data_IF_610562123249
#
_entry.id   IF_610562123249
#
_cell.length_a   1.000
_cell.length_b   1.000
_cell.length_c   1.000
_cell.angle_alpha   90.00
_cell.angle_beta   90.00
_cell.angle_gamma   90.00
#
_symmetry.space_group_name_H-M   'P 1'
#
loop_
_entity.id
_entity.type
_entity.pdbx_description
1 polymer ?
#
# COMPACT_ATOMS: atom_id res chain seq x y z
N UNK A 1 -8.67 1.39 -13.00
CA UNK A 1 -9.03 1.55 -11.52
C UNK A 1 -10.45 2.09 -11.86
N UNK A 2 -11.31 1.40 -11.70
CA UNK A 2 -12.73 1.90 -11.23
C UNK A 2 -13.18 2.20 -9.69
N UNK A 3 -14.65 2.84 -9.59
CA UNK A 3 -15.61 3.01 -7.94
C UNK A 3 -16.00 1.59 -8.13
N UNK A 4 -16.78 0.81 -9.16
CA UNK A 4 -17.23 -0.63 -9.41
C UNK A 4 -16.45 -1.14 -11.13
N UNK A 5 -16.77 -2.31 -11.01
CA UNK A 5 -16.97 -2.59 -12.15
C UNK A 5 -18.13 -4.01 -12.24
N UNK A 6 -19.10 -3.65 -13.18
CA UNK A 6 -20.00 -4.57 -13.33
C UNK A 6 -19.48 -5.95 -13.77
N UNK A 7 -20.30 -6.78 -13.21
CA UNK A 7 -20.08 -8.34 -13.49
C UNK A 7 -20.10 -8.54 -15.27
N UNK A 8 -20.52 -8.02 -15.94
CA UNK A 8 -20.64 -8.06 -17.17
C UNK A 8 -19.28 -7.99 -18.22
N UNK A 9 -19.16 -6.69 -17.90
CA UNK A 9 -17.87 -5.68 -18.21
C UNK A 9 -16.45 -7.06 -17.53
N UNK A 10 -16.88 -7.61 -16.27
CA UNK A 10 -15.59 -8.24 -16.09
C UNK A 10 -15.44 -9.45 -16.57
N UNK A 11 -16.40 -10.04 -16.99
CA UNK A 11 -16.42 -11.34 -17.59
C UNK A 11 -16.08 -11.16 -19.14
N UNK A 12 -16.25 -10.06 -19.56
CA UNK A 12 -15.50 -10.26 -20.87
C UNK A 12 -14.05 -9.68 -20.64
N UNK A 13 -13.75 -9.01 -19.49
CA UNK A 13 -12.59 -8.80 -19.98
C UNK A 13 -11.26 -9.87 -19.07
N UNK A 14 -11.99 -10.53 -18.03
CA UNK A 14 -11.62 -12.08 -18.00
C UNK A 14 -11.40 -13.11 -19.45
N UNK A 15 -12.38 -13.62 -20.13
CA UNK A 15 -11.93 -14.14 -21.14
C UNK A 15 -11.28 -13.44 -22.16
N UNK A 16 -11.37 -12.08 -22.37
CA UNK A 16 -10.14 -11.35 -23.41
C UNK A 16 -8.60 -12.08 -22.39
N UNK A 17 -8.44 -11.71 -21.09
CA UNK A 17 -7.17 -12.03 -20.56
C UNK A 17 -7.02 -13.52 -20.66
N UNK A 18 -7.82 -14.47 -20.70
CA UNK A 18 -7.31 -15.71 -20.98
C UNK A 18 -7.25 -16.20 -22.08
N UNK A 19 -8.01 -15.92 -23.25
CA UNK A 19 -7.09 -15.50 -24.77
C UNK A 19 -6.02 -15.37 -25.05
N UNK A 20 -5.58 -14.39 -24.33
CA UNK A 20 -3.85 -13.72 -24.29
C UNK A 20 -4.27 -12.42 -25.08
N UNK A 21 -5.25 -12.46 -25.90
CA UNK A 21 -5.67 -10.95 -26.77
C UNK A 21 -4.87 -9.27 -26.49
N UNK A 22 -5.74 -9.82 -24.96
CA UNK A 22 -5.56 -8.04 -24.62
C UNK A 22 -5.08 -8.63 -22.89
N UNK A 23 -3.81 -8.19 -22.50
CA UNK A 23 -3.52 -7.77 -20.90
C UNK A 23 -4.15 -7.01 -20.06
N UNK A 24 -4.88 -7.23 -19.30
CA UNK A 24 -5.88 -6.32 -18.37
C UNK A 24 -5.47 -7.00 -17.14
N UNK A 25 -5.75 -5.98 -16.20
CA UNK A 25 -5.74 -6.31 -14.75
C UNK A 25 -7.12 -5.00 -14.17
N UNK A 26 -8.20 -5.20 -13.99
CA UNK A 26 -8.95 -4.42 -13.28
C UNK A 26 -9.13 -4.39 -11.62
N UNK A 27 -9.20 -2.91 -11.12
CA UNK A 27 -9.02 -2.92 -9.59
C UNK A 27 -9.94 -1.84 -9.12
N UNK A 28 -10.72 -2.11 -7.95
CA UNK A 28 -11.18 -1.20 -7.18
C UNK A 28 -10.60 0.11 -6.72
N UNK A 29 -11.47 1.19 -6.81
CA UNK A 29 -10.30 2.49 -6.34
C UNK A 29 -10.38 2.48 -4.96
N UNK A 30 -9.26 2.68 -3.94
CA UNK A 30 -9.25 3.01 -2.85
C UNK A 30 -10.33 4.02 -2.12
N UNK A 31 -10.54 3.93 -1.13
CA UNK A 31 -11.90 5.06 -0.48
C UNK A 31 -12.89 4.93 -0.52
N UNK A 32 -13.90 6.02 -0.43
CA UNK A 32 -14.94 6.28 -0.33
C UNK A 32 -15.49 7.61 -0.79
N UNK A 33 -16.62 7.74 -0.83
CA UNK A 33 -17.23 9.33 -1.44
C UNK A 33 -16.28 10.00 -2.32
N UNK A 34 -15.74 11.38 -1.52
CA UNK A 34 -15.20 12.57 -1.98
C UNK A 34 -13.62 12.20 -1.93
N UNK A 35 -13.19 11.47 -0.99
CA UNK A 35 -11.58 10.70 -1.20
C UNK A 35 -11.17 10.03 -2.00
N UNK A 36 -12.47 9.26 -2.26
CA UNK A 36 -12.11 8.00 -3.55
C UNK A 36 -11.85 9.16 -5.26
N UNK A 37 -12.33 10.34 -5.04
CA UNK A 37 -12.00 11.33 -6.18
C UNK A 37 -10.74 11.73 -5.84
N UNK A 38 -10.35 12.30 -4.75
CA UNK A 38 -8.99 12.42 -4.31
C UNK A 38 -7.95 11.70 -4.64
N UNK A 39 -7.87 10.58 -4.02
CA UNK A 39 -7.10 9.78 -4.42
C UNK A 39 -7.00 9.45 -5.67
N UNK A 40 -7.96 9.39 -6.51
CA UNK A 40 -7.63 8.61 -7.94
C UNK A 40 -6.75 9.97 -8.84
N UNK A 41 -7.33 11.28 -8.32
CA UNK A 41 -6.49 12.32 -8.95
C UNK A 41 -5.02 12.17 -8.62
N UNK A 42 -4.99 12.07 -7.33
CA UNK A 42 -3.12 11.96 -6.94
C UNK A 42 -2.59 10.68 -7.57
N UNK A 43 -3.48 9.30 -8.29
CA UNK A 43 -2.89 8.30 -8.79
C UNK A 43 -2.56 8.98 -10.60
N UNK A 44 -3.44 9.33 -10.95
CA UNK A 44 -3.32 10.16 -12.38
C UNK A 44 -2.41 11.16 -11.96
N UNK A 45 -2.31 12.40 -11.24
CA UNK A 45 -0.96 12.92 -11.58
C UNK A 45 0.38 12.12 -11.43
N UNK A 46 0.53 11.30 -10.16
CA UNK A 46 1.50 10.22 -10.43
C UNK A 46 2.04 9.51 -11.78
N UNK A 47 0.74 9.19 -12.46
CA UNK A 47 1.21 8.67 -14.19
C UNK A 47 1.04 9.57 -15.13
N UNK A 48 0.61 10.87 -14.92
CA UNK A 48 0.92 12.13 -15.96
C UNK A 48 -0.66 11.68 -16.80
N UNK A 49 -1.93 10.84 -16.47
CA UNK A 49 -2.94 10.78 -16.97
C UNK A 49 -4.25 11.49 -16.36
N UNK A 50 -5.48 11.76 -16.91
CA UNK A 50 -6.49 12.56 -16.16
C UNK A 50 -7.48 11.54 -15.93
N UNK A 51 -8.46 11.88 -14.70
CA UNK A 51 -9.51 10.71 -14.47
C UNK A 51 -10.47 11.13 -15.43
N UNK A 52 -11.03 10.34 -16.26
CA UNK A 52 -12.52 10.32 -16.37
C UNK A 52 -13.48 10.36 -15.24
N UNK A 53 -14.25 11.27 -15.58
CA UNK A 53 -15.43 11.65 -14.85
C UNK A 53 -16.61 12.15 -15.72
N UNK A 54 -17.97 11.71 -15.39
CA UNK A 54 -19.16 11.82 -16.66
C UNK A 54 -19.57 13.28 -16.05
N UNK A 55 -19.23 13.91 -14.57
CA UNK A 55 -19.41 15.31 -14.34
C UNK A 55 -18.65 16.46 -15.20
N UNK A 56 -17.35 15.87 -15.39
CA UNK A 56 -16.85 17.10 -15.93
C UNK A 56 -16.96 16.84 -18.01
N UNK A 57 -17.71 15.87 -18.22
CA UNK A 57 -17.78 15.43 -19.75
C UNK A 57 -17.15 15.04 -20.73
N UNK A 58 -16.44 14.05 -19.88
CA UNK A 58 -15.10 13.54 -20.47
C UNK A 58 -16.14 12.15 -20.05
N UNK A 59 -16.28 11.44 -21.30
CA UNK A 59 -16.67 10.01 -21.75
C UNK A 59 -15.42 8.75 -22.02
N UNK A 60 -15.90 7.89 -21.35
CA UNK A 60 -15.21 6.58 -21.89
C UNK A 60 -14.74 6.53 -23.71
N UNK A 61 -15.84 6.76 -24.26
CA UNK A 61 -15.80 6.51 -26.28
C UNK A 61 -15.07 7.47 -26.71
N UNK A 62 -14.85 8.69 -26.01
CA UNK A 62 -13.66 9.43 -26.33
C UNK A 62 -12.65 9.75 -25.76
N UNK A 63 -12.10 8.62 -24.97
CA UNK A 63 -10.79 8.58 -24.32
C UNK A 63 -9.70 8.12 -24.89
N UNK A 64 -9.01 9.42 -25.27
CA UNK A 64 -7.58 9.25 -26.43
C UNK A 64 -6.60 8.67 -25.34
N UNK A 65 -5.28 8.56 -25.76
CA UNK A 65 -3.97 8.32 -25.46
C UNK A 65 -3.50 9.13 -24.48
N UNK A 66 -3.62 10.59 -24.65
CA UNK A 66 -3.75 11.73 -23.85
C UNK A 66 -4.32 11.83 -22.42
N UNK A 67 -5.29 11.18 -22.09
CA UNK A 67 -6.25 11.07 -20.97
C UNK A 67 -5.49 9.58 -19.89
N UNK A 68 -4.91 8.84 -20.73
CA UNK A 68 -4.10 8.04 -20.35
C UNK A 68 -2.76 7.86 -19.35
N UNK A 69 -2.87 7.36 -18.62
CA UNK A 69 -1.23 7.56 -17.56
C UNK A 69 -0.77 6.20 -17.78
N UNK A 70 0.77 6.78 -17.77
CA UNK A 70 1.89 5.49 -18.10
C UNK A 70 2.65 5.50 -16.49
N UNK A 71 3.10 3.92 -16.88
CA UNK A 71 3.62 3.41 -14.99
C UNK A 71 5.04 2.40 -15.70
N UNK A 72 6.20 2.25 -15.25
CA UNK A 72 6.72 1.52 -15.31
C UNK A 72 6.44 0.45 -15.23
N UNK A 73 6.47 -0.05 -13.60
CA UNK A 73 5.71 -1.51 -13.16
C UNK A 73 4.86 -0.99 -12.26
N UNK A 74 3.56 -2.15 -12.63
CA UNK A 74 2.83 -2.58 -11.46
C UNK A 74 2.79 -3.72 -11.00
N UNK A 75 2.54 -3.97 -9.77
CA UNK A 75 2.40 -5.29 -8.95
C UNK A 75 1.03 -5.28 -8.16
N UNK A 76 0.35 -6.15 -8.51
CA UNK A 76 -1.16 -6.46 -7.93
C UNK A 76 -0.83 -7.66 -7.46
N UNK A 77 -1.23 -7.27 -5.94
CA UNK A 77 -1.81 -9.13 -5.24
C UNK A 77 -2.91 -9.04 -4.22
N UNK A 78 -3.56 -9.74 -3.68
CA UNK A 78 -4.83 -9.62 -3.46
C UNK A 78 -5.40 -8.47 -2.42
N UNK A 79 -4.81 -8.39 -1.90
CA UNK A 79 -4.78 -6.96 -0.60
C UNK A 79 -3.86 -5.80 -1.10
N UNK A 80 -3.23 -5.31 -1.98
CA UNK A 80 -2.20 -4.50 -2.29
C UNK A 80 -1.93 -4.53 -3.80
N UNK A 81 -1.74 -3.02 -4.05
CA UNK A 81 -1.06 -2.51 -5.46
C UNK A 81 0.14 -1.74 -5.36
N UNK A 82 1.12 -2.02 -5.76
CA UNK A 82 1.96 -1.08 -5.81
C UNK A 82 2.40 -0.42 -7.54
N UNK A 83 2.10 0.61 -7.80
CA UNK A 83 2.27 1.51 -8.75
C UNK A 83 3.69 2.39 -9.13
N UNK A 84 5.04 1.68 -9.99
CA UNK A 84 6.22 2.20 -9.85
C UNK A 84 5.97 2.74 -11.26
N UNK A 85 6.19 4.46 -10.95
CA UNK A 85 6.28 5.91 -11.88
C UNK A 85 7.28 5.45 -13.26
N UNK A 86 7.54 6.27 -14.17
CA UNK A 86 8.76 6.02 -14.79
C UNK A 86 9.52 7.47 -14.51
N UNK A 87 8.91 8.36 -13.48
CA UNK A 87 9.37 9.69 -13.51
C UNK A 87 9.53 10.64 -13.87
N UNK A 88 8.72 10.78 -14.60
CA UNK A 88 8.38 11.70 -15.99
C UNK A 88 7.35 12.77 -14.88
N UNK A 89 6.50 12.72 -14.06
CA UNK A 89 5.68 13.69 -13.49
C UNK A 89 6.18 13.95 -12.01
N UNK A 90 7.39 14.32 -11.87
CA UNK A 90 8.03 14.39 -10.62
C UNK A 90 7.84 16.01 -10.07
N UNK A 91 7.51 16.46 -10.93
CA UNK A 91 7.15 18.13 -10.89
C UNK A 91 6.12 18.19 -10.28
N UNK A 92 4.89 17.70 -10.75
CA UNK A 92 3.42 17.70 -10.52
C UNK A 92 3.21 16.94 -9.42
N UNK A 93 4.13 15.52 -9.09
CA UNK A 93 4.26 15.14 -7.89
C UNK A 93 4.79 16.40 -7.10
N UNK A 94 5.67 17.04 -6.73
CA UNK A 94 6.00 17.94 -5.55
C UNK A 94 5.27 19.16 -5.59
N UNK A 95 4.49 19.79 -6.64
CA UNK A 95 3.37 20.38 -6.27
C UNK A 95 1.86 20.05 -5.88
N UNK A 96 1.79 18.72 -6.13
CA UNK A 96 0.31 18.36 -5.48
C UNK A 96 0.73 17.89 -3.87
N UNK A 97 2.17 17.18 -3.31
CA UNK A 97 2.67 16.84 -2.46
C UNK A 97 2.33 18.88 -1.49
N UNK A 98 2.81 20.00 -2.17
CA UNK A 98 2.72 21.03 -1.28
C UNK A 98 1.25 21.58 -1.45
N UNK A 99 0.17 21.24 -2.27
CA UNK A 99 -0.69 21.32 -1.68
C UNK A 99 -1.77 21.12 -0.66
N UNK A 100 -1.35 19.91 -0.48
CA UNK A 100 -1.45 18.91 0.37
C UNK A 100 -0.79 19.22 2.09
N UNK A 101 0.20 19.71 1.86
CA UNK A 101 0.56 20.28 2.93
C UNK A 101 0.10 21.42 3.31
N UNK A 102 -0.75 22.36 2.54
CA UNK A 102 -1.11 23.53 3.11
C UNK A 102 -2.75 23.16 3.27
N UNK A 103 -3.00 21.85 2.92
CA UNK A 103 -4.37 21.65 3.77
C UNK A 103 -4.17 21.17 5.06
N UNK A 104 -2.91 20.42 5.28
CA UNK A 104 -3.23 20.04 6.44
C UNK A 104 -2.99 20.88 7.34
N UNK A 105 -2.24 22.12 7.07
CA UNK A 105 -2.25 23.90 7.83
C UNK A 105 -3.54 23.97 8.59
N UNK A 106 -4.39 24.24 6.85
CA UNK A 106 -5.76 24.66 7.00
C UNK A 106 -6.43 23.93 8.05
N UNK A 107 -6.27 22.54 8.54
CA UNK A 107 -7.00 21.47 8.89
C UNK A 107 -7.47 21.42 10.36
N UNK A 108 -8.12 21.91 10.95
CA UNK A 108 -8.42 21.79 12.15
C UNK A 108 -8.49 20.56 13.04
N UNK A 109 -9.52 19.67 12.75
CA UNK A 109 -9.80 18.27 13.11
C UNK A 109 -7.76 17.18 12.60
N UNK A 110 -7.69 16.68 14.30
CA UNK A 110 -6.53 15.65 14.10
C UNK A 110 -6.90 14.51 13.37
N UNK A 111 -8.24 14.11 12.99
CA UNK A 111 -8.63 12.90 12.26
C UNK A 111 -8.82 13.13 10.31
N UNK A 112 -8.24 14.23 10.13
CA UNK A 112 -8.44 15.08 8.60
C UNK A 112 -6.59 15.46 8.58
N UNK A 113 -5.81 15.98 9.78
CA UNK A 113 -4.20 15.83 9.54
C UNK A 113 -3.67 14.73 9.19
N UNK A 114 -4.35 13.36 9.76
CA UNK A 114 -3.60 11.67 9.59
C UNK A 114 -3.80 11.46 8.47
N UNK A 115 -5.24 11.61 7.87
CA UNK A 115 -5.61 11.35 7.12
C UNK A 115 -4.72 11.93 5.32
N UNK A 116 -4.60 13.31 5.61
CA UNK A 116 -3.53 14.13 4.45
C UNK A 116 -2.10 13.56 4.82
N UNK A 117 -1.74 13.19 6.21
CA UNK A 117 -0.56 12.81 6.10
C UNK A 117 -0.41 11.40 5.58
N UNK A 118 -1.17 10.41 5.88
CA UNK A 118 -0.81 9.21 5.01
C UNK A 118 -1.27 9.26 3.92
N UNK A 119 -1.51 10.29 3.19
CA UNK A 119 -1.32 10.93 1.49
C UNK A 119 -0.17 11.15 1.25
N UNK A 120 0.57 12.16 1.91
CA UNK A 120 1.72 13.09 1.70
C UNK A 120 2.44 11.52 1.60
N UNK A 121 2.11 10.61 3.08
CA UNK A 121 3.16 9.53 2.82
C UNK A 121 3.69 8.79 1.97
N UNK A 122 2.05 8.29 0.99
CA UNK A 122 2.09 7.63 0.20
C UNK A 122 2.53 8.11 -1.27
N UNK A 123 2.74 9.42 -1.40
CA UNK A 123 3.04 10.41 -3.00
C UNK A 123 4.87 10.95 -2.38
N UNK A 124 5.21 10.84 -1.43
CA UNK A 124 6.48 10.94 -1.23
C UNK A 124 7.64 9.94 -0.94
N UNK A 125 6.54 8.71 -0.46
CA UNK A 125 7.83 7.48 -0.25
C UNK A 125 8.59 6.67 -1.20
N UNK A 126 7.92 7.15 -2.24
CA UNK A 126 8.52 6.82 -3.45
C UNK A 126 8.33 4.96 -3.47
N UNK A 127 8.81 4.64 -5.07
CA UNK A 127 9.03 3.00 -4.77
C UNK A 127 10.48 2.99 -5.27
N UNK A 128 11.37 1.82 -4.16
CA UNK A 128 12.67 1.52 -4.14
C UNK A 128 12.44 0.00 -5.15
N UNK A 129 12.86 -0.05 -5.91
CA UNK A 129 13.24 -1.10 -7.11
C UNK A 129 14.68 -2.18 -6.76
N UNK A 130 14.55 -2.81 -6.40
CA UNK A 130 16.02 -3.60 -5.97
C UNK A 130 15.90 -4.81 -7.09
N UNK A 131 17.20 -4.86 -7.84
CA UNK A 131 17.59 -5.84 -8.90
C UNK A 131 18.12 -6.39 -8.32
N UNK A 132 18.23 -7.85 -8.58
CA UNK A 132 18.80 -9.14 -8.21
C UNK A 132 19.47 -9.93 -8.98
N UNK A 133 20.54 -9.53 -9.48
CA UNK A 133 21.75 -10.78 -10.45
C UNK A 133 22.10 -11.93 -10.14
N UNK A 134 21.82 -13.24 -10.95
CA UNK A 134 22.19 -14.42 -10.47
C UNK A 134 23.21 -15.14 -11.85
N UNK A 135 23.95 -15.41 -11.99
CA UNK A 135 24.45 -16.58 -13.29
C UNK A 135 23.51 -18.12 -13.57
N UNK A 136 22.67 -18.61 -12.77
CA UNK A 136 22.27 -19.66 -13.37
C UNK A 136 20.16 -19.07 -12.83
N UNK A 137 19.71 -19.69 -13.60
CA UNK A 137 18.08 -19.48 -13.24
C UNK A 137 17.59 -20.09 -11.81
N UNK A 138 18.52 -21.22 -11.22
CA UNK A 138 18.18 -21.69 -9.80
C UNK A 138 18.83 -20.38 -8.97
N UNK A 139 20.05 -20.28 -9.00
CA UNK A 139 20.35 -19.30 -8.05
C UNK A 139 19.51 -18.06 -8.04
N UNK A 140 19.37 -17.49 -9.57
CA UNK A 140 17.87 -16.13 -9.66
C UNK A 140 16.84 -16.35 -8.85
N UNK A 141 16.14 -17.63 -8.97
CA UNK A 141 15.44 -17.87 -7.73
C UNK A 141 15.83 -17.98 -6.20
N UNK A 142 16.63 -18.72 -6.09
CA UNK A 142 17.03 -18.15 -4.56
C UNK A 142 17.48 -17.73 -3.57
N UNK A 143 18.28 -16.34 -4.74
CA UNK A 143 18.47 -15.03 -4.36
C UNK A 143 17.82 -14.27 -4.35
N UNK A 144 16.63 -14.26 -5.08
CA UNK A 144 15.04 -13.37 -5.04
C UNK A 144 14.64 -13.92 -3.52
N UNK A 145 14.04 -15.37 -3.51
CA UNK A 145 13.54 -15.50 -2.34
C UNK A 145 14.13 -15.01 -1.07
N UNK A 146 15.44 -15.14 -0.88
CA UNK A 146 16.50 -14.99 0.05
C UNK A 146 16.19 -13.22 0.36
N UNK A 147 15.96 -12.59 -0.33
CA UNK A 147 16.20 -10.80 -0.71
C UNK A 147 14.56 -10.61 0.02
N UNK A 148 13.74 -11.57 -0.62
CA UNK A 148 12.27 -11.18 -0.20
C UNK A 148 12.47 -11.55 1.17
N UNK A 149 12.42 -12.72 1.63
CA UNK A 149 12.65 -12.98 3.00
C UNK A 149 13.39 -11.83 4.11
N UNK A 150 14.66 -11.88 3.76
CA UNK A 150 15.35 -10.71 4.66
C UNK A 150 14.83 -9.25 4.35
N UNK A 151 14.00 -9.02 3.40
CA UNK A 151 12.97 -7.48 3.31
C UNK A 151 12.06 -7.36 3.88
N UNK A 152 11.55 -9.07 4.33
CA UNK A 152 10.19 -9.13 5.22
C UNK A 152 10.50 -9.27 6.72
N UNK A 153 11.79 -10.21 6.81
CA UNK A 153 12.40 -9.68 8.31
C UNK A 153 13.05 -8.75 8.87
N UNK A 154 13.66 -7.77 8.04
CA UNK A 154 13.98 -6.37 8.54
C UNK A 154 12.60 -5.12 8.65
N UNK A 155 11.35 -5.24 7.85
CA UNK A 155 10.19 -4.83 7.92
C UNK A 155 9.78 -5.16 9.67
N UNK A 156 9.50 -5.94 9.53
CA UNK A 156 8.83 -6.50 11.12
C UNK A 156 9.89 -6.71 12.41
N UNK A 157 11.04 -6.66 12.09
CA UNK A 157 11.83 -5.89 12.85
C UNK A 157 11.99 -4.30 13.22
N UNK A 158 11.68 -3.62 12.64
CA UNK A 158 11.49 -2.57 12.48
C UNK A 158 10.22 -1.60 13.54
N UNK A 159 9.43 -2.22 12.85
CA UNK A 159 7.88 -2.07 13.19
C UNK A 159 7.84 -2.58 14.84
N UNK A 160 8.66 -3.93 15.30
CA UNK A 160 8.20 -4.67 16.29
C UNK A 160 9.43 -4.54 17.18
N UNK A 161 10.24 -4.24 17.04
CA UNK A 161 11.81 -3.97 17.49
C UNK A 161 12.72 -5.27 17.54
N UNK A 162 13.42 -6.01 18.11
CA UNK A 162 14.61 -7.08 17.67
C UNK A 162 14.04 -7.56 19.41
N UNK A 163 14.24 -9.42 19.43
CA UNK A 163 14.54 -9.82 20.45
C UNK A 163 15.89 -11.03 19.99
N UNK A 164 16.49 -11.42 21.01
CA UNK A 164 17.50 -12.37 21.23
C UNK A 164 16.38 -13.76 20.71
N UNK A 165 17.15 -14.21 18.96
CA UNK A 165 16.80 -15.73 18.66
C UNK A 165 16.97 -16.82 19.32
N UNK A 166 17.15 -17.82 18.62
CA UNK A 166 17.49 -19.24 18.55
C UNK A 166 16.31 -19.68 20.19
N UNK A 167 14.88 -18.98 20.40
CA UNK A 167 13.85 -19.36 21.09
C UNK A 167 14.58 -19.36 22.32
N UNK A 168 15.76 -18.74 22.63
CA UNK A 168 15.94 -18.30 24.03
C UNK A 168 14.99 -17.08 24.21
N UNK A 169 14.60 -15.68 24.24
CA UNK A 169 13.46 -15.33 24.24
C UNK A 169 11.97 -15.29 24.69
N UNK A 170 11.35 -16.95 24.02
CA UNK A 170 10.62 -17.81 24.77
C UNK A 170 10.89 -18.46 26.23
N UNK A 171 12.10 -19.07 26.53
CA UNK A 171 12.09 -19.31 28.17
C UNK A 171 12.76 -18.28 29.10
N UNK A 172 13.30 -17.25 28.31
CA UNK A 172 13.02 -16.15 29.29
C UNK A 172 11.58 -15.36 29.63
N UNK A 173 10.70 -15.57 28.73
CA UNK A 173 8.96 -15.11 29.08
C UNK A 173 8.99 -16.13 30.02
N UNK A 174 8.99 -17.30 29.24
CA UNK A 174 8.84 -18.66 30.46
C UNK A 174 9.01 -18.15 32.23
N UNK A 175 10.05 -17.83 32.14
CA UNK A 175 10.32 -18.03 33.69
C UNK A 175 10.38 -16.62 34.29
N UNK A 176 9.49 -15.45 33.49
CA UNK A 176 8.76 -14.53 34.44
C UNK A 176 7.45 -14.71 34.72
N UNK A 177 6.76 -15.80 33.45
CA UNK A 177 5.33 -16.09 34.13
C UNK A 177 4.95 -16.52 35.59
N UNK A 178 5.80 -17.21 35.98
CA UNK A 178 5.91 -17.75 37.59
C UNK A 178 5.28 -16.71 38.75
N UNK A 179 6.72 -15.48 38.35
CA UNK A 179 6.32 -14.42 39.04
C UNK A 179 5.22 -13.27 39.09
N UNK A 180 4.17 -13.43 37.72
CA UNK A 180 3.07 -12.78 37.30
C UNK A 180 2.02 -13.52 37.95
N UNK A 181 2.19 -15.09 38.24
CA UNK A 181 1.38 -15.77 39.12
C UNK A 181 0.94 -15.38 40.62
N UNK A 182 2.44 -15.60 41.14
CA UNK A 182 2.66 -14.90 42.14
C UNK A 182 2.26 -13.85 42.80
N UNK A 183 2.10 -12.62 41.67
CA UNK A 183 1.38 -11.06 42.10
C UNK A 183 0.06 -11.25 42.04
N UNK A 184 -0.34 -12.25 41.10
CA UNK A 184 -2.18 -12.31 40.98
C UNK A 184 -2.91 -13.24 42.35
N UNK A 185 -1.79 -13.71 42.95
CA UNK A 185 -2.23 -14.42 44.11
C UNK A 185 -2.08 -13.94 45.40
N UNK A 186 -0.85 -12.60 45.49
CA UNK A 186 -1.42 -11.48 46.30
C UNK A 186 -2.36 -10.59 46.54
N UNK A 187 -2.98 -10.25 45.75
CA UNK A 187 -3.99 -9.39 44.80
C UNK A 187 -5.31 -9.92 45.59
N UNK A 188 -5.50 -11.14 45.17
CA UNK A 188 -6.52 -11.78 45.66
C UNK A 188 -7.12 -12.18 47.64
N UNK A 189 -5.78 -11.97 48.28
CA UNK A 189 -6.04 -12.03 49.32
C UNK A 189 -6.39 -10.80 49.98
N UNK A 190 -6.06 -9.70 49.77
CA UNK A 190 -6.19 -8.23 49.91
C UNK A 190 -7.93 -7.77 49.59
N UNK A 191 -8.66 -8.15 48.70
CA UNK A 191 -10.03 -7.75 48.64
C UNK A 191 -10.97 -8.98 49.29
N UNK A 192 -10.16 -9.53 50.36
CA UNK A 192 -11.69 -10.61 51.28
C UNK A 192 -11.45 -9.98 52.93
N UNK A 193 -11.51 -8.99 52.81
CA UNK A 193 -11.41 -8.45 54.77
C UNK A 193 -11.34 -6.63 54.50
N UNK A 194 -12.22 -5.80 54.07
CA UNK A 194 -13.00 -4.70 54.55
C UNK A 194 -14.64 -4.80 53.80
#
# INVERSE_FOLDING_TARGET
MAEDIEQEALATLVVNKLRGSLKIAALKAPGFGERKSQYLDDIANLTGGTVIREEVGLTLDKAGNEVLGTAAKVVLTKDTTTIAGDGSTQEAVTKRVSQIKNQIEAAEQDYEKEKLSERIAKLSGGVAVIQVGAQTETELKEKKLRVEDALNATKAAVEEGIVVGGGCTLLRLSSKVDATKSYSAGNHRTCGNR
#
